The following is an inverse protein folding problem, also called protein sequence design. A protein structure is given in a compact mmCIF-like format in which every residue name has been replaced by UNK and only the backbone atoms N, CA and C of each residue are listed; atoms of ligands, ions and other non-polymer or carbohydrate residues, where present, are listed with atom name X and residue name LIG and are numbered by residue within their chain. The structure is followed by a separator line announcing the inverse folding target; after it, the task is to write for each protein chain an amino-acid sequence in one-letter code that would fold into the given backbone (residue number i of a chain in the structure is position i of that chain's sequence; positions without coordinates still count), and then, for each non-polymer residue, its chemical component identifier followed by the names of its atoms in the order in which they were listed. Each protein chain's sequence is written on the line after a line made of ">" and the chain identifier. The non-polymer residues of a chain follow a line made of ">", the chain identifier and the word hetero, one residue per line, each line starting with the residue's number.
data_IF_583256593326
#
_entry.id   IF_583256593326
#
_cell.length_a   1.000
_cell.length_b   1.000
_cell.length_c   1.000
_cell.angle_alpha   90.00
_cell.angle_beta   90.00
_cell.angle_gamma   90.00
#
_symmetry.space_group_name_H-M   'P 1'
#
loop_
_entity.id
_entity.type
_entity.pdbx_description
1 polymer ?
#
# COMPACT_ATOMS: atom_id res chain seq x y z
N UNK A 1 -18.19 -27.24 43.03
CA UNK A 1 -18.42 -25.65 42.68
C UNK A 1 -17.62 -26.41 41.23
N UNK A 2 -18.27 -26.78 40.18
CA UNK A 2 -17.59 -26.74 38.58
C UNK A 2 -17.50 -25.49 38.01
N UNK A 3 -16.10 -24.72 37.66
CA UNK A 3 -15.40 -24.00 36.82
C UNK A 3 -15.99 -24.25 35.61
N UNK A 4 -17.06 -23.40 34.92
CA UNK A 4 -17.00 -23.85 33.67
C UNK A 4 -15.94 -23.16 32.44
N UNK A 5 -15.62 -23.94 31.19
CA UNK A 5 -14.58 -23.56 30.00
C UNK A 5 -14.80 -22.15 29.83
N UNK A 6 -14.24 -21.06 30.34
CA UNK A 6 -14.17 -19.69 29.81
C UNK A 6 -14.31 -19.74 28.03
N UNK A 7 -15.25 -19.75 27.29
CA UNK A 7 -15.42 -19.79 25.67
C UNK A 7 -14.50 -18.29 25.32
N UNK A 8 -13.36 -18.12 25.27
CA UNK A 8 -12.39 -17.44 24.36
C UNK A 8 -13.35 -16.90 22.75
N UNK A 9 -13.87 -16.01 22.74
CA UNK A 9 -14.34 -15.55 21.27
C UNK A 9 -13.22 -15.93 20.62
N UNK A 10 -13.34 -16.35 19.49
CA UNK A 10 -12.58 -16.73 18.44
C UNK A 10 -12.32 -15.13 17.59
N UNK A 11 -11.18 -14.62 17.35
CA UNK A 11 -11.40 -13.11 16.46
C UNK A 11 -12.47 -13.60 14.93
N UNK A 12 -13.73 -12.65 14.69
CA UNK A 12 -14.57 -13.22 13.58
C UNK A 12 -13.29 -12.86 12.04
N UNK A 13 -13.28 -13.82 11.68
CA UNK A 13 -12.71 -14.30 9.83
C UNK A 13 -12.97 -13.40 9.25
N UNK A 14 -12.10 -12.06 9.06
CA UNK A 14 -12.12 -10.65 8.65
C UNK A 14 -11.58 -11.54 6.83
N UNK A 15 -11.12 -12.80 6.51
CA UNK A 15 -10.63 -12.78 5.16
C UNK A 15 -11.64 -13.51 4.02
N UNK A 16 -12.83 -12.67 4.12
CA UNK A 16 -14.05 -13.49 2.97
C UNK A 16 -14.22 -12.58 2.60
N UNK A 17 -14.47 -11.20 2.78
CA UNK A 17 -15.93 -10.30 2.12
C UNK A 17 -14.70 -10.00 0.31
N UNK A 18 -13.69 -10.22 0.01
CA UNK A 18 -13.54 -10.28 -1.07
C UNK A 18 -12.70 -11.43 -1.56
N UNK A 19 -12.70 -11.75 -2.92
CA UNK A 19 -12.46 -12.90 -4.28
C UNK A 19 -11.55 -12.08 -5.21
N UNK A 20 -10.41 -13.36 -5.34
CA UNK A 20 -9.52 -12.89 -7.13
C UNK A 20 -10.09 -13.73 -7.63
N UNK A 21 -9.78 -13.05 -8.91
CA UNK A 21 -9.54 -14.08 -10.27
C UNK A 21 -8.52 -13.63 -11.46
N UNK A 22 -7.81 -14.46 -11.52
CA UNK A 22 -6.43 -14.97 -12.35
C UNK A 22 -6.79 -14.58 -13.72
N UNK A 23 -6.30 -14.09 -14.87
CA UNK A 23 -6.33 -14.35 -15.92
C UNK A 23 -5.46 -13.98 -17.02
N UNK A 24 -5.04 -15.09 -17.71
CA UNK A 24 -3.38 -14.77 -18.58
C UNK A 24 -2.49 -15.64 -17.68
N UNK A 25 -1.81 -15.79 -18.04
CA UNK A 25 -0.41 -16.71 -17.96
C UNK A 25 0.14 -16.12 -16.91
N UNK A 26 0.95 -16.41 -15.30
CA UNK A 26 1.42 -15.64 -14.90
C UNK A 26 2.98 -15.17 -14.92
N UNK A 27 3.49 -14.09 -14.90
CA UNK A 27 5.00 -13.38 -15.46
C UNK A 27 4.66 -12.82 -17.02
N UNK A 28 3.58 -12.76 -17.73
CA UNK A 28 3.06 -12.73 -18.46
C UNK A 28 2.13 -10.77 -18.76
N UNK A 29 2.41 -10.34 -20.30
CA UNK A 29 1.99 -9.18 -20.07
C UNK A 29 0.56 -8.84 -20.10
N UNK A 30 0.45 -10.17 -20.65
CA UNK A 30 -1.51 -10.66 -20.69
C UNK A 30 -1.91 -10.63 -19.05
N UNK A 31 -1.53 -10.98 -17.95
CA UNK A 31 -1.62 -11.17 -16.46
C UNK A 31 -2.08 -9.99 -16.50
N UNK A 32 -3.73 -10.57 -15.23
CA UNK A 32 -4.44 -9.79 -14.60
C UNK A 32 -5.09 -10.39 -13.98
N UNK A 33 -5.01 -9.57 -12.20
CA UNK A 33 -5.92 -10.22 -10.85
C UNK A 33 -7.16 -9.55 -11.13
N UNK A 34 -8.40 -9.78 -11.32
CA UNK A 34 -9.32 -8.73 -10.67
C UNK A 34 -10.12 -9.34 -9.41
N UNK A 35 -10.85 -8.44 -8.81
CA UNK A 35 -11.47 -8.53 -7.55
C UNK A 35 -12.55 -8.92 -7.94
N UNK A 36 -13.23 -9.67 -7.01
CA UNK A 36 -15.03 -9.96 -7.20
C UNK A 36 -15.51 -9.51 -5.49
N UNK A 37 -16.35 -8.90 -5.25
CA UNK A 37 -17.15 -8.90 -4.03
C UNK A 37 -17.58 -9.97 -3.26
N UNK A 38 -18.50 -10.10 -2.08
CA UNK A 38 -19.14 -10.96 -1.98
C UNK A 38 -19.56 -12.03 -2.42
N UNK A 39 -20.42 -11.39 -3.25
CA UNK A 39 -21.82 -11.76 -4.06
C UNK A 39 -21.30 -12.25 -5.55
N UNK A 40 -19.54 -12.45 -5.47
CA UNK A 40 -19.41 -12.68 -6.54
C UNK A 40 -18.96 -11.85 -7.68
N UNK A 41 -19.41 -10.61 -8.13
CA UNK A 41 -19.62 -9.68 -8.83
C UNK A 41 -17.97 -9.13 -9.17
N UNK A 42 -18.01 -8.39 -10.83
CA UNK A 42 -16.34 -8.08 -10.06
C UNK A 42 -16.49 -6.81 -10.11
N UNK A 43 -15.44 -5.92 -9.36
CA UNK A 43 -14.95 -4.86 -8.69
C UNK A 43 -13.72 -4.18 -9.77
N UNK A 44 -14.01 -3.09 -8.99
CA UNK A 44 -12.42 -2.24 -8.83
C UNK A 44 -11.77 -2.33 -7.85
N UNK A 45 -10.47 -2.48 -7.73
CA UNK A 45 -9.65 -2.50 -6.38
C UNK A 45 -9.02 -0.90 -6.32
N UNK A 46 -9.21 -0.29 -7.27
CA UNK A 46 -9.54 1.35 -6.87
C UNK A 46 -10.27 2.01 -5.88
N UNK A 47 -11.57 1.60 -7.35
CA UNK A 47 -12.90 2.70 -6.81
C UNK A 47 -13.79 1.98 -6.00
N UNK A 48 -14.25 0.37 -5.66
CA UNK A 48 -15.15 -0.36 -5.46
C UNK A 48 -14.86 -1.10 -3.82
N UNK A 49 -13.60 -0.62 -3.75
CA UNK A 49 -13.40 -1.45 -2.20
C UNK A 49 -13.34 -0.17 -1.06
N UNK A 50 -13.63 0.08 -0.19
CA UNK A 50 -13.76 0.92 0.70
C UNK A 50 -12.58 1.89 1.21
N UNK A 51 -12.42 2.87 1.36
CA UNK A 51 -11.10 3.26 1.76
C UNK A 51 -10.80 2.98 3.01
N UNK A 52 -12.14 2.89 4.27
CA UNK A 52 -12.21 2.30 5.55
C UNK A 52 -12.85 0.86 5.60
N UNK A 53 -12.11 0.22 5.78
CA UNK A 53 -12.75 -1.09 7.02
C UNK A 53 -13.65 -1.42 8.10
N UNK A 54 -13.12 -0.36 8.82
CA UNK A 54 -13.66 0.27 10.29
C UNK A 54 -13.28 2.07 10.41
N UNK A 55 -14.22 2.62 9.75
CA UNK A 55 -14.07 4.06 9.96
C UNK A 55 -14.43 4.55 11.96
N UNK A 56 -14.94 3.67 12.69
CA UNK A 56 -14.63 4.05 14.02
C UNK A 56 -13.45 4.04 14.66
N UNK A 57 -12.94 2.72 14.37
CA UNK A 57 -11.36 2.60 14.60
C UNK A 57 -9.85 2.79 13.78
N UNK A 58 -10.78 3.88 12.81
CA UNK A 58 -9.85 4.41 11.44
C UNK A 58 -8.76 2.76 11.25
N UNK A 59 -9.59 2.06 10.91
CA UNK A 59 -8.93 0.97 10.04
C UNK A 59 -9.40 1.03 8.94
N UNK A 60 -8.49 1.33 7.80
CA UNK A 60 -8.14 1.33 6.46
C UNK A 60 -8.40 0.21 5.70
N UNK A 61 -9.30 -0.29 4.46
CA UNK A 61 -8.26 -1.44 3.76
C UNK A 61 -7.35 -0.85 2.98
N UNK A 62 -6.30 -2.01 3.19
CA UNK A 62 -5.38 -1.93 1.71
C UNK A 62 -5.53 -3.32 0.96
N UNK A 63 -5.07 -2.89 -0.26
CA UNK A 63 -5.08 -3.63 -1.83
C UNK A 63 -3.52 -3.91 -1.71
N UNK A 64 -3.36 -5.41 -1.24
CA UNK A 64 -1.69 -6.17 -1.21
C UNK A 64 -1.60 -6.32 -2.77
N UNK A 65 -0.37 -5.35 -3.39
CA UNK A 65 0.23 -5.48 -5.21
C UNK A 65 0.97 -6.81 -4.51
N UNK A 66 2.04 -6.39 -4.32
CA UNK A 66 3.55 -6.89 -4.35
C UNK A 66 3.94 -7.14 -3.08
N UNK A 67 3.84 -9.00 -2.56
CA UNK A 67 4.19 -9.69 -1.46
C UNK A 67 5.71 -9.71 -1.17
N UNK A 68 6.07 -9.70 0.30
CA UNK A 68 7.40 -9.09 0.80
C UNK A 68 8.15 -10.07 0.03
N UNK A 69 9.23 -9.60 -0.13
CA UNK A 69 10.49 -10.23 -1.07
C UNK A 69 10.19 -10.60 -1.92
N UNK A 70 9.09 -10.13 -2.81
CA UNK A 70 8.93 -10.86 -4.18
C UNK A 70 10.17 -9.56 -5.45
N UNK A 71 9.86 -9.46 -6.35
CA UNK A 71 9.98 -8.75 -7.08
C UNK A 71 9.78 -8.24 -8.49
N UNK A 72 8.46 -9.10 -9.05
CA UNK A 72 7.34 -8.37 -9.82
C UNK A 72 7.26 -6.81 -9.41
N UNK A 73 7.22 -6.09 -10.11
CA UNK A 73 6.27 -4.85 -10.19
C UNK A 73 5.08 -4.68 -10.46
N UNK A 74 4.24 -5.16 -9.60
CA UNK A 74 2.46 -5.53 -9.86
C UNK A 74 1.80 -4.22 -9.18
N UNK A 75 0.94 -3.85 -9.94
CA UNK A 75 -0.06 -2.47 -9.95
C UNK A 75 -1.72 -2.36 -10.04
N UNK A 76 -1.95 -2.07 -9.35
CA UNK A 76 -3.58 -1.62 -10.01
C UNK A 76 -3.42 -1.02 -11.26
N UNK A 77 -3.83 -1.33 -12.37
CA UNK A 77 -4.15 -0.68 -13.83
C UNK A 77 -4.91 0.33 -13.76
N UNK A 78 -4.77 1.66 -13.25
CA UNK A 78 -5.33 2.83 -13.33
C UNK A 78 -6.41 3.27 -14.41
N UNK A 79 -5.17 2.37 -15.80
CA UNK A 79 -6.19 2.92 -16.97
C UNK A 79 -6.66 2.12 -17.73
N UNK A 80 -7.25 0.68 -17.01
CA UNK A 80 -8.39 -0.45 -17.43
C UNK A 80 -9.50 0.00 -16.66
N UNK A 81 -10.49 -0.70 -17.54
CA UNK A 81 -11.88 -1.14 -16.83
C UNK A 81 -11.50 -1.83 -15.86
N UNK A 82 -11.98 -1.76 -14.55
CA UNK A 82 -11.87 -2.57 -13.64
C UNK A 82 -10.75 -2.32 -13.42
N UNK A 83 -9.29 -2.18 -13.10
CA UNK A 83 -8.39 -1.76 -12.46
C UNK A 83 -7.51 -2.98 -11.73
N UNK A 84 -7.64 -3.99 -12.74
CA UNK A 84 -7.32 -5.19 -12.05
C UNK A 84 -5.62 -4.62 -11.81
N UNK A 85 -5.01 -5.71 -10.91
CA UNK A 85 -3.79 -5.84 -10.80
C UNK A 85 -3.05 -6.28 -11.91
N UNK A 86 -1.80 -5.81 -12.40
CA UNK A 86 -1.19 -6.39 -13.62
C UNK A 86 0.68 -5.71 -13.54
N UNK A 87 1.26 -6.91 -14.08
CA UNK A 87 2.72 -6.37 -13.94
C UNK A 87 3.15 -5.25 -14.84
N UNK A 88 3.79 -4.65 -14.36
CA UNK A 88 3.99 -3.05 -15.28
C UNK A 88 5.21 -3.54 -16.22
N UNK A 89 5.20 -2.75 -17.67
CA UNK A 89 6.02 -3.18 -18.58
C UNK A 89 6.60 -2.31 -18.83
N UNK A 90 7.93 -2.45 -18.97
CA UNK A 90 9.09 -0.91 -19.40
C UNK A 90 9.99 -1.97 -20.54
N UNK A 91 9.68 -0.82 -21.75
CA UNK A 91 10.48 -0.88 -22.80
C UNK A 91 9.83 -2.83 -23.12
N UNK A 92 8.67 -3.01 -23.55
CA UNK A 92 8.34 -3.94 -24.20
C UNK A 92 8.56 -5.13 -23.07
N UNK A 93 9.09 -5.11 -21.84
CA UNK A 93 9.40 -5.92 -21.36
C UNK A 93 8.85 -5.98 -19.51
N UNK A 94 8.53 -7.15 -18.94
CA UNK A 94 8.02 -7.18 -17.80
C UNK A 94 8.86 -6.58 -16.71
N UNK A 95 8.48 -5.47 -15.71
CA UNK A 95 9.30 -4.90 -14.96
C UNK A 95 9.91 -6.00 -13.43
N UNK A 96 11.02 -5.98 -13.40
CA UNK A 96 11.33 -6.43 -12.07
C UNK A 96 12.28 -5.34 -11.12
N UNK A 97 11.69 -5.25 -9.75
CA UNK A 97 12.55 -4.78 -8.92
C UNK A 97 13.78 -5.64 -8.38
N UNK A 98 14.91 -4.75 -8.79
CA UNK A 98 15.95 -4.88 -8.28
C UNK A 98 16.08 -5.73 -6.94
N UNK A 99 17.19 -6.92 -6.49
CA UNK A 99 17.72 -6.96 -5.19
C UNK A 99 18.64 -6.12 -5.23
N UNK A 100 18.93 -5.26 -4.12
CA UNK A 100 19.68 -3.90 -3.63
C UNK A 100 19.89 -4.58 -2.55
N UNK A 101 21.49 -5.40 -2.17
CA UNK A 101 22.21 -5.56 -0.80
C UNK A 101 21.78 -4.38 -0.19
N UNK A 102 21.53 -4.69 1.28
CA UNK A 102 21.56 -6.12 1.83
C UNK A 102 19.71 -6.58 1.85
N UNK A 103 18.94 -5.99 0.67
CA UNK A 103 17.31 -6.53 0.71
C UNK A 103 17.34 -7.58 -0.49
N UNK A 104 16.05 -8.22 -0.12
CA UNK A 104 15.74 -9.31 -1.48
C UNK A 104 14.04 -8.49 -1.83
N UNK A 105 14.35 -8.23 -2.88
CA UNK A 105 12.39 -7.53 -3.61
C UNK A 105 12.04 -6.31 -2.52
N UNK A 106 11.22 -6.21 -2.78
CA UNK A 106 10.30 -5.71 -1.77
C UNK A 106 10.73 -6.20 -0.49
N UNK A 107 10.33 -4.64 0.92
CA UNK A 107 10.84 -5.41 2.45
C UNK A 107 9.34 -5.31 3.26
N UNK A 108 8.72 -4.87 2.36
CA UNK A 108 6.91 -5.09 2.96
C UNK A 108 6.34 -5.57 2.24
N UNK A 109 5.02 -6.04 2.91
CA UNK A 109 3.76 -6.33 1.86
C UNK A 109 3.67 -4.64 1.22
N UNK A 110 3.70 -4.53 -0.17
CA UNK A 110 3.24 -3.61 -0.69
C UNK A 110 2.15 -3.47 -1.36
N UNK A 111 1.38 -1.94 -1.43
CA UNK A 111 0.56 -1.93 -1.99
C UNK A 111 -0.18 -0.54 -2.37
N UNK A 112 -1.31 -0.40 -2.10
CA UNK A 112 -2.27 0.58 -2.19
C UNK A 112 -3.34 1.41 -1.39
N UNK A 113 -3.81 2.36 -0.70
CA UNK A 113 -5.69 2.36 -0.13
C UNK A 113 -5.94 3.09 -1.30
N UNK A 114 -7.39 1.81 -1.55
CA UNK A 114 -8.28 2.33 -2.06
C UNK A 114 -8.90 3.58 -2.07
N UNK A 115 -9.84 3.87 -2.64
CA UNK A 115 -10.22 5.37 -3.37
C UNK A 115 -9.48 6.45 -2.79
N UNK A 116 -8.16 6.64 -3.03
CA UNK A 116 -7.13 7.62 -2.53
C UNK A 116 -6.97 8.06 -4.06
N UNK A 117 -6.06 9.20 -4.02
CA UNK A 117 -5.56 9.89 -5.73
C UNK A 117 -4.85 10.25 -5.49
N UNK A 118 -3.38 10.77 -5.75
CA UNK A 118 -2.44 11.71 -5.86
C UNK A 118 -2.58 12.80 -6.91
N UNK A 119 -3.10 13.75 -6.84
CA UNK A 119 -3.89 14.31 -7.81
C UNK A 119 -2.64 14.97 -8.69
N UNK A 120 -2.13 15.12 -10.29
CA UNK A 120 -1.00 15.01 -10.79
C UNK A 120 -1.05 16.67 -11.21
N UNK A 121 -2.21 17.07 -11.11
CA UNK A 121 -2.56 18.71 -11.04
C UNK A 121 -2.38 19.43 -9.99
N UNK A 122 -2.30 18.77 -8.68
CA UNK A 122 -1.96 19.39 -7.60
C UNK A 122 -0.50 19.49 -7.40
N UNK A 123 -0.21 20.87 -6.64
CA UNK A 123 0.96 20.74 -6.35
C UNK A 123 1.06 20.94 -4.59
N UNK A 124 1.77 19.53 -4.24
CA UNK A 124 1.43 19.50 -2.61
C UNK A 124 2.52 20.78 -1.78
N UNK A 125 2.11 21.25 -0.66
CA UNK A 125 2.83 22.21 -0.06
C UNK A 125 4.14 21.58 0.13
N UNK A 126 4.26 20.43 0.66
CA UNK A 126 5.06 19.91 1.53
C UNK A 126 6.28 19.11 1.07
N UNK A 127 5.83 18.56 -0.55
CA UNK A 127 6.71 18.02 -1.35
C UNK A 127 7.45 19.22 -2.41
N UNK A 128 6.31 20.34 -2.95
CA UNK A 128 6.71 21.37 -3.38
C UNK A 128 6.21 20.89 -5.11
N UNK A 129 6.06 19.05 -5.74
CA UNK A 129 5.91 18.43 -6.39
C UNK A 129 4.34 18.59 -6.78
N UNK A 130 3.63 18.07 -8.10
CA UNK A 130 2.19 17.27 -8.32
C UNK A 130 2.63 16.02 -8.16
N UNK A 131 1.39 15.32 -7.90
CA UNK A 131 1.08 13.93 -7.34
C UNK A 131 1.72 13.43 -9.06
N UNK A 132 1.84 11.63 -8.33
CA UNK A 132 2.48 10.57 -9.88
C UNK A 132 0.71 9.65 -10.51
N UNK A 133 -0.28 10.45 -9.97
CA UNK A 133 -1.23 10.17 -10.55
C UNK A 133 -1.81 8.65 -10.44
N UNK A 134 -1.52 7.96 -9.19
CA UNK A 134 -1.46 6.62 -8.60
C UNK A 134 -2.38 7.19 -7.01
N UNK A 135 -3.13 5.63 -6.74
CA UNK A 135 -3.38 5.62 -5.20
C UNK A 135 -2.06 5.36 -4.21
N UNK A 136 -2.45 6.35 -2.89
CA UNK A 136 -1.50 6.46 -2.27
C UNK A 136 -1.10 5.15 -1.72
N UNK A 137 0.61 4.76 -1.89
CA UNK A 137 1.42 4.09 -1.32
C UNK A 137 1.50 3.42 0.09
N UNK A 138 1.20 2.35 0.16
CA UNK A 138 1.42 1.66 1.35
C UNK A 138 2.14 0.39 2.02
N UNK A 139 3.27 0.73 2.86
CA UNK A 139 4.13 -0.26 3.57
C UNK A 139 3.32 -0.99 4.72
N UNK A 140 2.97 -2.33 4.28
CA UNK A 140 2.44 -3.07 5.28
C UNK A 140 3.77 -3.64 6.30
N UNK A 141 4.11 -3.51 7.28
CA UNK A 141 5.20 -3.80 8.14
C UNK A 141 5.01 -5.15 8.76
N UNK A 142 3.94 -5.95 8.73
CA UNK A 142 2.93 -6.75 9.30
C UNK A 142 3.89 -7.97 8.94
N UNK A 143 4.28 -9.29 10.30
CA UNK A 143 5.10 -10.60 10.24
C UNK A 143 4.62 -11.61 9.27
N UNK A 144 3.23 -11.73 8.46
CA UNK A 144 2.69 -12.36 7.60
C UNK A 144 3.07 -11.37 6.04
N UNK A 145 3.48 -12.51 5.38
CA UNK A 145 3.70 -12.44 3.64
C UNK A 145 2.49 -12.56 3.36
N UNK A 146 2.03 -11.47 2.77
CA UNK A 146 0.31 -11.23 2.01
C UNK A 146 0.58 -11.88 0.49
N UNK A 147 -0.33 -12.40 0.09
CA UNK A 147 -0.69 -12.95 -0.88
C UNK A 147 -1.07 -11.49 -2.16
N UNK A 148 -0.81 -11.76 -2.94
CA UNK A 148 -1.00 -10.63 -3.87
C UNK A 148 -2.74 -10.27 -4.61
N UNK A 149 -3.64 -9.36 -4.33
CA UNK A 149 -4.55 -9.63 -4.88
C UNK A 149 -5.34 -9.36 -2.89
N UNK A 150 -4.90 -10.16 -1.77
CA UNK A 150 -5.52 -9.53 -0.46
C UNK A 150 -5.97 -8.29 -0.37
N UNK A 151 -7.08 -8.29 0.19
CA UNK A 151 -7.44 -6.65 0.89
C UNK A 151 -7.34 -7.00 2.40
N UNK A 152 -6.46 -6.51 3.07
CA UNK A 152 -6.59 -6.34 4.38
C UNK A 152 -6.99 -5.51 5.10
N UNK A 153 -7.21 -5.28 6.46
CA UNK A 153 -7.10 -4.01 7.56
C UNK A 153 -5.56 -3.52 7.79
N UNK A 154 -5.86 -2.56 7.93
CA UNK A 154 -4.93 -2.14 8.40
C UNK A 154 -4.69 -0.54 9.04
N UNK A 155 -3.90 -0.33 10.25
CA UNK A 155 -3.65 0.62 10.77
C UNK A 155 -2.58 2.17 10.26
N UNK A 156 -2.20 2.89 10.01
CA UNK A 156 -1.74 4.37 9.29
C UNK A 156 -0.84 4.32 11.26
N UNK A 157 0.19 3.92 10.71
CA UNK A 157 1.28 4.82 11.78
C UNK A 157 1.99 6.01 11.55
N UNK A 158 2.59 6.18 10.39
CA UNK A 158 3.18 7.64 10.13
C UNK A 158 3.44 7.39 8.28
N UNK A 159 3.77 8.03 7.66
CA UNK A 159 4.54 8.29 6.53
C UNK A 159 5.80 8.95 5.78
N UNK A 160 6.48 8.64 4.68
CA UNK A 160 7.62 8.87 4.25
C UNK A 160 6.92 9.63 3.04
N UNK A 161 7.73 11.33 3.03
CA UNK A 161 7.46 11.87 1.64
C UNK A 161 8.45 11.99 0.48
N UNK A 162 8.48 10.62 0.06
CA UNK A 162 9.32 10.26 -1.61
C UNK A 162 8.93 11.33 -2.83
N UNK A 163 9.66 12.28 -2.93
CA UNK A 163 9.93 12.09 -4.65
C UNK A 163 10.22 11.93 -5.12
N UNK A 164 9.45 10.92 -6.17
CA UNK A 164 9.75 10.33 -7.29
C UNK A 164 10.19 10.46 -8.68
N UNK A 165 11.22 10.84 -9.36
CA UNK A 165 11.42 11.28 -10.79
C UNK A 165 10.68 13.01 -10.87
N UNK A 166 9.97 13.37 -9.84
CA UNK A 166 9.96 14.97 -9.89
C UNK A 166 8.31 15.05 -9.33
N UNK A 167 7.65 13.74 -8.67
CA UNK A 167 6.46 13.20 -8.54
C UNK A 167 6.01 13.49 -7.08
N UNK A 168 5.17 13.90 -6.56
CA UNK A 168 4.58 13.49 -4.92
C UNK A 168 4.72 11.75 -4.96
N UNK A 169 4.93 11.41 -3.86
CA UNK A 169 4.92 10.12 -3.76
C UNK A 169 4.97 9.61 -2.30
N UNK A 170 3.66 9.64 -2.24
CA UNK A 170 3.09 9.45 -0.49
C UNK A 170 3.66 7.83 -0.22
N UNK A 171 4.56 7.28 1.05
CA UNK A 171 4.39 6.12 1.54
C UNK A 171 4.28 6.27 2.76
N UNK A 172 3.17 5.45 3.33
CA UNK A 172 2.36 5.70 4.51
C UNK A 172 2.62 3.96 5.07
N UNK A 173 3.17 3.90 6.40
CA UNK A 173 3.74 2.85 6.80
C UNK A 173 2.37 2.32 7.78
N UNK A 174 1.81 0.76 7.45
CA UNK A 174 0.61 0.49 8.08
C UNK A 174 1.24 -1.03 8.75
N UNK A 175 -0.09 -1.00 9.39
CA UNK A 175 0.43 -2.59 10.11
C UNK A 175 -0.94 -3.33 10.27
N UNK A 176 -0.72 -4.21 9.95
CA UNK A 176 -2.09 -5.36 9.24
C UNK A 176 -2.80 -5.74 10.73
N UNK A 177 -4.26 -5.51 11.15
CA UNK A 177 -5.11 -6.13 11.65
C UNK A 177 -5.02 -7.04 13.07
N UNK A 178 -4.39 -8.06 11.87
CA UNK A 178 -3.86 -9.29 12.29
C UNK A 178 -2.62 -9.74 12.81
N UNK A 179 -1.94 -8.64 12.57
CA UNK A 179 -0.52 -9.27 13.10
C UNK A 179 -0.72 -9.04 15.03
N UNK A 180 0.51 -9.80 15.13
CA UNK A 180 0.49 -10.37 16.70
C UNK A 180 0.82 -9.11 17.36
N UNK A 181 1.78 -8.15 16.83
CA UNK A 181 2.02 -6.67 17.41
C UNK A 181 1.01 -5.90 17.50
N UNK A 182 -0.18 -6.04 16.32
CA UNK A 182 -1.18 -4.80 16.30
C UNK A 182 -1.11 -4.15 17.89
N UNK A 183 -1.30 -4.60 19.00
CA UNK A 183 -1.69 -3.67 19.79
C UNK A 183 -0.71 -2.68 20.53
N UNK A 184 0.49 -3.38 20.16
CA UNK A 184 1.84 -3.26 20.94
C UNK A 184 2.60 -1.82 20.11
N UNK A 185 2.23 -1.81 18.10
CA UNK A 185 3.01 -0.86 17.49
C UNK A 185 1.59 -0.02 17.45
N UNK A 186 1.80 1.03 17.85
CA UNK A 186 0.74 2.95 17.50
C UNK A 186 1.09 3.98 16.98
N UNK A 187 2.86 3.76 16.76
CA UNK A 187 3.50 4.82 16.05
C UNK A 187 4.72 4.04 15.56
N UNK A 188 5.40 5.25 14.97
CA UNK A 188 6.60 4.85 14.33
C UNK A 188 7.32 4.55 15.95
N UNK A 189 7.22 6.06 16.68
CA UNK A 189 8.31 5.38 17.72
C UNK A 189 8.29 3.87 18.50
N UNK A 190 6.85 2.88 18.55
CA UNK A 190 6.58 2.05 18.61
C UNK A 190 7.54 0.91 17.89
N UNK A 191 7.27 1.09 16.20
CA UNK A 191 8.01 0.83 14.82
C UNK A 191 9.54 0.98 15.53
N UNK A 192 10.29 1.76 15.94
CA UNK A 192 11.96 1.94 16.16
C UNK A 192 12.45 1.34 17.80
N UNK A 193 11.25 1.31 18.35
CA UNK A 193 11.32 0.35 19.87
C UNK A 193 11.37 -0.81 19.26
N UNK A 194 10.47 -1.60 18.62
CA UNK A 194 10.41 -3.01 18.54
C UNK A 194 10.92 -3.66 17.32
N UNK A 195 11.48 -2.88 16.59
CA UNK A 195 12.15 -3.04 14.90
C UNK A 195 13.63 -2.12 14.96
N UNK A 196 13.87 -1.94 15.54
CA UNK A 196 15.38 -1.07 15.26
C UNK A 196 15.84 -1.35 14.25
N UNK A 197 16.12 0.34 13.25
CA UNK A 197 16.39 0.26 12.32
C UNK A 197 15.90 0.46 10.78
N UNK A 198 14.08 -0.58 11.21
CA UNK A 198 13.59 -0.70 9.99
C UNK A 198 12.68 0.55 9.22
N UNK A 199 12.65 1.48 9.60
CA UNK A 199 12.10 2.65 9.23
C UNK A 199 13.67 3.11 8.39
N UNK A 200 14.72 2.96 9.13
CA UNK A 200 16.07 3.79 8.00
C UNK A 200 16.17 2.78 7.18
N UNK A 201 16.10 1.45 7.16
CA UNK A 201 16.14 0.35 5.65
C UNK A 201 14.69 0.63 4.73
N UNK A 202 13.39 1.36 5.37
CA UNK A 202 12.70 1.60 3.90
C UNK A 202 13.20 3.20 3.66
N UNK A 203 13.69 4.07 4.13
CA UNK A 203 14.09 5.08 3.51
C UNK A 203 15.38 5.19 2.44
N UNK A 204 16.04 3.73 3.03
CA UNK A 204 16.97 3.54 2.44
C UNK A 204 16.67 2.91 0.80
N UNK A 205 15.68 1.78 1.12
CA UNK A 205 15.46 1.22 0.04
C UNK A 205 14.66 1.94 -0.95
N UNK A 206 13.94 3.40 -0.90
CA UNK A 206 13.10 3.81 -1.88
C UNK A 206 14.12 4.92 -1.98
N UNK A 207 15.23 5.41 -1.74
CA UNK A 207 16.54 5.93 -2.21
C UNK A 207 17.38 4.94 -3.43
N UNK A 208 17.38 3.85 -3.06
CA UNK A 208 18.55 3.38 -4.12
C UNK A 208 17.66 2.52 -5.07
N UNK A 209 16.15 1.76 -5.08
CA UNK A 209 15.96 0.56 -5.57
C UNK A 209 15.73 0.95 -7.01
N UNK A 210 15.90 2.13 -7.44
CA UNK A 210 15.82 2.46 -9.27
C UNK A 210 17.61 2.60 -9.40
N UNK A 211 18.29 2.47 -8.75
CA UNK A 211 19.71 3.18 -9.06
C UNK A 211 20.21 1.55 -9.81
N UNK A 212 20.09 0.19 -9.70
CA UNK A 212 20.17 -0.78 -10.98
C UNK A 212 19.52 -0.45 -12.28
N UNK A 213 18.07 0.28 -12.25
CA UNK A 213 17.91 0.10 -13.42
C UNK A 213 18.69 1.62 -14.55
N UNK A 214 19.77 2.20 -14.09
CA UNK A 214 20.26 3.45 -14.45
C UNK A 214 19.89 5.09 -13.94
N UNK A 215 18.97 4.82 -13.07
CA UNK A 215 18.05 5.93 -12.36
C UNK A 215 18.67 6.70 -11.16
N UNK A 216 18.58 7.92 -11.05
CA UNK A 216 19.31 8.23 -9.85
C UNK A 216 18.91 8.21 -8.56
N UNK A 217 19.54 8.36 -7.32
CA UNK A 217 18.40 8.31 -5.70
C UNK A 217 17.64 9.07 -5.63
N UNK A 218 16.40 8.58 -5.79
CA UNK A 218 15.48 9.25 -5.33
C UNK A 218 15.46 10.40 -4.23
N UNK A 219 14.96 10.88 -3.98
CA UNK A 219 15.08 12.69 -2.80
C UNK A 219 13.47 11.88 -1.56
N UNK A 220 13.63 13.09 -1.12
CA UNK A 220 12.61 13.14 0.36
C UNK A 220 12.84 14.35 0.84
N UNK A 221 11.08 14.60 0.79
CA UNK A 221 10.59 16.21 1.37
C UNK A 221 11.04 15.96 3.16
N UNK A 222 10.96 16.79 3.82
CA UNK A 222 11.14 16.67 5.21
C UNK A 222 13.12 16.15 5.70
N UNK A 223 13.84 16.46 4.56
CA UNK A 223 15.07 15.58 4.64
C UNK A 223 14.98 14.20 5.12
N UNK A 224 13.97 13.27 4.78
CA UNK A 224 13.61 12.17 4.68
C UNK A 224 13.37 11.71 6.17
N UNK A 225 12.40 12.88 6.46
CA UNK A 225 12.33 12.41 8.28
C UNK A 225 11.00 11.50 8.26
N UNK A 226 10.30 10.62 8.69
CA UNK A 226 9.11 10.21 8.75
C UNK A 226 7.84 11.39 9.51
N UNK A 227 7.07 11.58 8.86
CA UNK A 227 5.75 12.20 9.56
C UNK A 227 4.91 11.31 10.31
N UNK A 228 4.44 11.81 11.41
CA UNK A 228 3.65 11.03 12.57
C UNK A 228 2.17 10.33 12.02
N UNK A 229 1.30 9.87 12.62
CA UNK A 229 0.27 9.07 12.28
C UNK A 229 -1.03 9.95 12.26
N UNK A 230 -0.98 10.96 12.78
CA UNK A 230 -1.80 11.97 12.32
C UNK A 230 -1.75 13.09 10.93
N UNK A 231 -0.38 12.98 10.66
CA UNK A 231 0.13 13.73 9.48
C UNK A 231 -0.64 12.66 7.86
N UNK A 232 -0.32 11.44 8.30
CA UNK A 232 -0.42 10.19 7.38
C UNK A 232 -2.04 10.05 7.39
N UNK A 233 -2.40 10.25 8.66
CA UNK A 233 -4.03 10.41 8.19
C UNK A 233 -4.82 11.83 7.91
N UNK A 234 -4.34 12.85 7.76
CA UNK A 234 -4.57 13.70 6.71
C UNK A 234 -3.73 13.88 4.96
N UNK A 235 -2.47 13.09 4.99
CA UNK A 235 -2.60 12.64 3.66
C UNK A 235 -3.48 11.76 3.09
N UNK A 236 -4.30 10.69 3.69
CA UNK A 236 -4.78 9.68 3.08
C UNK A 236 -6.86 10.42 3.13
N UNK A 237 -6.90 11.44 3.82
CA UNK A 237 -7.87 11.93 3.91
C UNK A 237 -8.11 13.31 2.39
N UNK A 238 -6.84 13.82 2.62
CA UNK A 238 -6.60 14.55 1.30
C UNK A 238 -6.61 13.69 -0.36
N UNK A 239 -6.38 13.01 -0.41
CA UNK A 239 -5.88 11.74 -1.39
C UNK A 239 -7.21 11.32 -1.28
N UNK A 240 -8.10 10.90 -0.87
CA UNK A 240 -9.57 10.47 -0.75
C UNK A 240 -10.41 11.78 -1.61
N UNK A 241 -10.62 13.20 -0.86
CA UNK A 241 -10.96 14.25 -1.51
C UNK A 241 -10.73 14.64 -2.85
N UNK A 242 -9.26 14.11 -3.50
CA UNK A 242 -8.96 14.73 -4.62
C UNK A 242 -9.61 13.23 -5.72
N UNK A 243 -9.48 11.92 -5.13
CA UNK A 243 -10.15 10.53 -5.79
C UNK A 243 -11.84 10.97 -5.92
N UNK A 244 -12.55 11.70 -5.08
CA UNK A 244 -13.61 11.73 -4.57
C UNK A 244 -14.11 13.03 -6.19
N UNK A 245 -12.91 13.96 -6.80
CA UNK A 245 -13.80 14.98 -6.90
C UNK A 245 -13.19 14.11 -8.56
N UNK A 246 -12.08 13.51 -8.74
CA UNK A 246 -12.32 12.30 -9.89
C UNK A 246 -13.12 11.32 -10.33
N UNK A 247 -13.81 10.71 -9.36
CA UNK A 247 -15.27 9.79 -9.86
C UNK A 247 -16.09 10.60 -9.85
N UNK A 248 -16.23 12.00 -9.82
CA UNK A 248 -17.42 12.91 -9.88
C UNK A 248 -17.26 13.89 -11.04
N UNK A 249 -16.04 13.30 -11.57
CA UNK A 249 -15.97 14.60 -12.56
C UNK A 249 -15.61 15.96 -12.89
N UNK A 250 -15.30 16.05 -11.06
CA UNK A 250 -15.14 17.63 -10.92
C UNK A 250 -13.35 18.01 -10.68
N UNK A 251 -12.40 17.15 -11.26
CA UNK A 251 -11.26 17.67 -11.98
C UNK A 251 -11.20 18.42 -13.64
#
# INVERSE_FOLDING_TARGET
>A
MKRGPHRGLAPLAASRAYGTEERGEPNSPEYRLFYRNAQGQLISPFHDIPLYADPKQKLYNMVVEIPRWSNAKMEIATKLPLNPIKQDVKKGKLRFTANVFPYKGYIWNYGAIPQTWEDPSHKDADTGCCGDNDPVDVCDIGLRVCNRGEVVSVKALGVLALIDEGETDWKVIVINADDPEFNNINSLADVERLRPGYLDATRNWFRVYKIPEGKPENCFAFDGKFKDKEFAEEVLQSTHRYWRSLITGAT
#
